data_IF_386700220333
#
_entry.id   IF_386700220333
#
_cell.length_a   1.000
_cell.length_b   1.000
_cell.length_c   1.000
_cell.angle_alpha   90.00
_cell.angle_beta   90.00
_cell.angle_gamma   90.00
#
_symmetry.space_group_name_H-M   'P 1'
#
loop_
_entity.id
_entity.type
_entity.pdbx_description
1 polymer ?
#
# COMPACT_ATOMS: atom_id res chain seq x y z
N UNK A 1 -56.93 -36.88 9.19
CA UNK A 1 -56.37 -37.66 9.65
C UNK A 1 -55.64 -38.79 8.47
N UNK A 2 -54.39 -38.93 8.35
CA UNK A 2 -53.80 -40.07 7.06
C UNK A 2 -54.54 -41.71 7.69
N UNK A 3 -54.82 -42.48 7.44
CA UNK A 3 -55.35 -43.59 7.03
C UNK A 3 -54.06 -44.68 5.75
N UNK A 4 -53.66 -45.74 6.60
CA UNK A 4 -52.42 -46.31 6.31
C UNK A 4 -53.37 -48.06 5.71
N UNK A 5 -53.49 -48.31 4.32
CA UNK A 5 -54.62 -49.49 3.80
C UNK A 5 -53.39 -50.94 4.30
N UNK A 6 -53.81 -51.71 5.16
CA UNK A 6 -52.84 -53.22 5.39
C UNK A 6 -53.58 -54.12 4.41
N UNK A 7 -52.97 -55.36 4.34
CA UNK A 7 -53.01 -56.18 3.62
C UNK A 7 -54.33 -56.77 3.86
N UNK A 8 -54.81 -56.38 5.35
CA UNK A 8 -55.95 -57.82 5.35
C UNK A 8 -57.18 -56.41 4.61
N UNK A 9 -56.91 -55.41 4.41
CA UNK A 9 -58.07 -54.29 3.66
C UNK A 9 -58.27 -53.45 5.17
N UNK A 10 -57.97 -53.72 6.04
CA UNK A 10 -58.77 -52.67 7.27
C UNK A 10 -57.79 -51.35 7.00
N UNK A 11 -58.04 -50.52 7.56
CA UNK A 11 -57.56 -48.99 7.65
C UNK A 11 -57.13 -49.17 8.36
N UNK A 12 -55.97 -48.50 9.24
CA UNK A 12 -55.31 -48.06 10.30
C UNK A 12 -54.62 -46.63 10.21
N UNK A 13 -54.99 -45.92 10.93
CA UNK A 13 -54.58 -44.45 11.59
C UNK A 13 -53.39 -44.38 11.37
N UNK A 14 -51.99 -43.79 10.68
CA UNK A 14 -50.60 -43.73 10.60
C UNK A 14 -50.47 -43.54 12.03
N UNK A 15 -50.93 -42.27 13.21
CA UNK A 15 -50.46 -42.35 14.29
C UNK A 15 -50.44 -43.73 15.30
N UNK A 16 -50.68 -44.74 14.49
CA UNK A 16 -50.85 -46.32 15.53
C UNK A 16 -49.87 -47.09 14.71
N UNK A 17 -49.03 -46.57 13.46
CA UNK A 17 -48.27 -47.15 12.88
C UNK A 17 -46.05 -46.16 13.06
N UNK A 18 -46.50 -45.21 13.44
CA UNK A 18 -45.56 -44.34 13.14
C UNK A 18 -45.53 -42.82 14.32
N UNK A 19 -44.57 -42.89 15.03
CA UNK A 19 -44.44 -41.53 15.91
C UNK A 19 -44.24 -40.26 14.70
N UNK A 20 -44.82 -39.56 14.61
CA UNK A 20 -44.94 -38.35 13.74
C UNK A 20 -44.30 -37.17 14.92
N UNK A 21 -43.38 -37.05 14.69
CA UNK A 21 -42.35 -35.78 15.28
C UNK A 21 -42.20 -34.69 13.78
N UNK A 22 -42.18 -32.99 14.58
CA UNK A 22 -41.93 -32.03 13.77
C UNK A 22 -40.30 -32.06 13.88
N UNK A 23 -39.41 -31.90 13.24
CA UNK A 23 -37.97 -31.75 13.47
C UNK A 23 -38.07 -30.68 12.32
N UNK A 24 -36.91 -29.99 12.70
CA UNK A 24 -36.18 -28.49 11.89
C UNK A 24 -35.22 -29.14 11.36
N UNK A 25 -35.56 -29.18 9.73
CA UNK A 25 -34.36 -29.63 8.82
C UNK A 25 -33.77 -28.17 8.11
N UNK A 26 -32.49 -28.53 7.57
CA UNK A 26 -32.24 -27.34 6.67
C UNK A 26 -32.97 -26.84 5.40
N UNK A 27 -33.47 -25.86 5.48
CA UNK A 27 -33.90 -24.87 4.47
C UNK A 27 -33.21 -24.89 2.92
N UNK A 28 -32.00 -25.30 2.80
CA UNK A 28 -31.25 -25.35 1.88
C UNK A 28 -30.00 -26.38 1.95
N UNK A 29 -29.55 -26.97 1.68
CA UNK A 29 -28.37 -27.82 1.44
C UNK A 29 -27.50 -27.33 0.41
N UNK A 30 -26.29 -26.91 1.12
CA UNK A 30 -25.27 -26.30 -0.13
C UNK A 30 -23.87 -27.37 -0.33
N UNK A 31 -23.30 -27.22 -1.33
CA UNK A 31 -22.33 -27.78 -1.59
C UNK A 31 -21.11 -26.89 -2.24
N UNK A 32 -20.17 -26.99 -1.73
CA UNK A 32 -18.91 -26.23 -2.55
C UNK A 32 -17.96 -27.28 -2.94
N UNK A 33 -16.97 -27.44 -4.01
CA UNK A 33 -15.90 -28.30 -4.34
C UNK A 33 -16.60 -29.49 -4.04
N UNK A 34 -17.68 -30.37 -4.03
CA UNK A 34 -18.57 -31.56 -4.30
C UNK A 34 -18.31 -32.31 -2.49
N UNK A 35 -18.35 -30.98 -1.49
CA UNK A 35 -18.91 -31.25 -0.14
C UNK A 35 -19.78 -30.21 0.46
N UNK A 36 -20.25 -30.69 1.42
CA UNK A 36 -21.47 -30.05 2.00
C UNK A 36 -20.98 -29.40 2.59
N UNK A 37 -21.34 -28.04 2.30
CA UNK A 37 -21.07 -27.05 3.70
C UNK A 37 -21.80 -26.18 4.10
N UNK A 38 -22.09 -25.66 5.35
CA UNK A 38 -22.77 -25.34 6.28
C UNK A 38 -21.61 -23.65 6.60
N UNK A 39 -22.76 -22.64 6.52
CA UNK A 39 -21.94 -20.83 6.49
C UNK A 39 -22.44 -20.73 7.73
N UNK A 40 -21.63 -20.18 8.85
CA UNK A 40 -21.58 -19.48 10.21
C UNK A 40 -21.25 -17.81 9.62
N UNK A 41 -22.34 -17.42 9.37
CA UNK A 41 -21.81 -15.36 8.81
C UNK A 41 -21.49 -14.68 10.17
N UNK A 42 -20.42 -14.21 10.37
CA UNK A 42 -20.48 -13.33 11.31
C UNK A 42 -19.36 -11.44 10.38
N UNK A 43 -19.72 -10.52 11.31
CA UNK A 43 -18.95 -9.44 10.67
C UNK A 43 -18.54 -8.48 11.96
N UNK A 44 -17.48 -7.79 11.65
CA UNK A 44 -16.85 -7.30 12.18
C UNK A 44 -17.35 -5.85 13.05
N UNK A 45 -16.69 -5.85 14.17
CA UNK A 45 -17.01 -4.67 15.44
C UNK A 45 -16.70 -3.27 14.85
N UNK A 46 -17.04 -2.38 14.98
CA UNK A 46 -16.17 -1.13 14.23
C UNK A 46 -14.95 -0.75 14.76
N UNK A 47 -14.21 -0.40 14.31
CA UNK A 47 -12.87 -0.24 14.74
C UNK A 47 -11.61 -1.41 15.02
N UNK A 48 -12.20 -2.73 14.45
CA UNK A 48 -11.18 -3.83 14.48
C UNK A 48 -11.42 -4.25 12.73
N UNK A 49 -9.94 -4.88 12.35
CA UNK A 49 -8.99 -5.21 11.46
C UNK A 49 -9.93 -6.33 11.35
N UNK A 50 -10.82 -6.41 10.32
CA UNK A 50 -11.29 -8.04 9.73
C UNK A 50 -10.25 -9.52 10.08
N UNK A 51 -9.13 -9.00 9.60
CA UNK A 51 -8.12 -10.13 9.78
C UNK A 51 -7.49 -10.73 10.89
N UNK A 52 -7.35 -9.47 12.07
CA UNK A 52 -7.34 -9.68 13.48
C UNK A 52 -8.54 -10.60 14.29
N UNK A 53 -9.83 -10.22 13.44
CA UNK A 53 -10.92 -11.00 14.12
C UNK A 53 -10.59 -12.42 13.80
N UNK A 54 -10.42 -12.60 12.69
CA UNK A 54 -10.04 -13.93 11.93
C UNK A 54 -9.02 -14.79 12.45
N UNK A 55 -8.11 -13.98 12.93
CA UNK A 55 -6.87 -14.92 13.10
C UNK A 55 -7.49 -15.17 14.36
N UNK A 56 -7.35 -14.34 15.53
CA UNK A 56 -8.20 -14.49 16.54
C UNK A 56 -9.30 -15.93 16.80
N UNK A 57 -10.10 -15.58 16.28
CA UNK A 57 -10.90 -16.63 16.03
C UNK A 57 -10.90 -18.19 15.99
N UNK A 58 -9.83 -17.78 14.74
CA UNK A 58 -8.62 -19.09 14.26
C UNK A 58 -8.12 -19.97 15.65
N UNK A 59 -7.67 -18.85 16.57
CA UNK A 59 -6.52 -19.21 17.30
C UNK A 59 -7.67 -19.92 18.41
N UNK A 60 -8.95 -19.58 18.88
CA UNK A 60 -9.74 -19.93 20.06
C UNK A 60 -10.33 -21.14 19.29
N UNK A 61 -10.75 -21.10 18.10
CA UNK A 61 -11.06 -22.81 17.64
C UNK A 61 -10.11 -23.82 17.74
N UNK A 62 -9.17 -23.61 17.32
CA UNK A 62 -8.05 -24.26 17.51
C UNK A 62 -7.30 -24.60 18.92
N UNK A 63 -7.52 -23.66 19.85
CA UNK A 63 -7.11 -23.97 21.33
C UNK A 63 -8.35 -24.76 21.77
N UNK A 64 -9.63 -24.93 21.35
CA UNK A 64 -10.67 -25.49 22.05
C UNK A 64 -10.83 -26.99 21.30
N UNK A 65 -10.36 -27.01 20.26
CA UNK A 65 -10.06 -28.32 19.58
C UNK A 65 -9.21 -28.96 20.10
N UNK A 66 -8.03 -28.66 20.70
CA UNK A 66 -6.64 -28.81 20.91
C UNK A 66 -7.20 -28.93 22.68
N UNK A 67 -7.95 -28.75 23.33
CA UNK A 67 -8.91 -28.85 24.76
C UNK A 67 -10.19 -30.06 24.79
N UNK A 68 -10.15 -30.26 23.96
CA UNK A 68 -11.53 -31.41 23.58
C UNK A 68 -12.76 -30.33 24.20
N UNK A 69 -12.50 -29.18 24.28
CA UNK A 69 -14.09 -28.88 24.38
C UNK A 69 -14.91 -28.81 23.03
N UNK A 70 -14.49 -28.67 21.86
CA UNK A 70 -14.99 -28.38 20.60
C UNK A 70 -14.56 -30.01 19.93
N UNK A 71 -15.38 -30.41 19.87
CA UNK A 71 -15.22 -32.29 19.04
C UNK A 71 -15.78 -31.64 17.67
N UNK A 72 -14.91 -32.00 16.99
CA UNK A 72 -15.15 -31.79 15.18
C UNK A 72 -15.55 -33.65 14.87
N UNK A 73 -16.65 -33.82 14.15
CA UNK A 73 -17.02 -35.13 14.12
C UNK A 73 -16.35 -35.92 12.37
N UNK A 74 -15.67 -36.96 12.83
CA UNK A 74 -14.82 -37.43 11.41
C UNK A 74 -15.24 -36.75 10.11
N UNK A 75 -14.68 -36.30 9.60
CA UNK A 75 -14.58 -35.56 8.19
C UNK A 75 -15.19 -34.67 7.97
N UNK A 76 -15.37 -33.69 9.13
CA UNK A 76 -15.93 -32.35 9.29
C UNK A 76 -14.73 -31.78 9.31
N UNK A 77 -14.12 -30.24 8.85
CA UNK A 77 -13.51 -29.40 8.81
C UNK A 77 -14.03 -27.81 8.22
N UNK A 78 -13.35 -26.58 9.41
CA UNK A 78 -13.82 -25.51 9.17
C UNK A 78 -12.62 -24.55 8.31
N UNK A 79 -13.63 -24.01 7.51
CA UNK A 79 -12.62 -22.50 7.08
C UNK A 79 -12.80 -21.49 6.59
N UNK A 80 -12.61 -20.31 7.57
CA UNK A 80 -12.83 -18.73 6.86
C UNK A 80 -12.40 -18.72 5.79
N UNK A 81 -13.52 -18.03 5.12
CA UNK A 81 -14.24 -17.80 3.49
C UNK A 81 -14.27 -15.98 4.29
N UNK A 82 -14.67 -15.80 2.16
CA UNK A 82 -14.96 -14.04 2.13
C UNK A 82 -13.91 -13.37 1.68
N UNK A 83 -14.01 -12.12 2.66
CA UNK A 83 -12.73 -10.93 1.89
C UNK A 83 -11.38 -11.29 2.64
N UNK A 84 -11.71 -12.09 4.09
CA UNK A 84 -10.37 -12.40 4.48
C UNK A 84 -9.26 -13.55 3.51
N UNK A 85 -9.93 -14.41 2.69
CA UNK A 85 -8.86 -14.99 2.22
C UNK A 85 -8.42 -14.35 0.90
N UNK A 86 -9.59 -13.51 0.21
CA UNK A 86 -8.56 -12.83 -0.76
C UNK A 86 -7.79 -11.88 -0.05
N UNK A 87 -8.11 -10.91 0.96
CA UNK A 87 -6.95 -10.25 1.41
C UNK A 87 -6.03 -11.26 1.70
N UNK A 88 -6.04 -12.18 2.02
CA UNK A 88 -4.55 -13.40 2.52
C UNK A 88 -3.73 -13.42 1.31
N UNK A 89 -4.05 -14.30 0.43
CA UNK A 89 -4.04 -14.48 -0.95
C UNK A 89 -3.32 -13.10 -1.85
N UNK A 90 -3.80 -11.70 -1.70
CA UNK A 90 -3.37 -10.96 -2.50
C UNK A 90 -2.08 -10.18 -1.58
N UNK A 91 -2.21 -10.43 0.08
CA UNK A 91 -0.88 -9.98 0.37
C UNK A 91 0.24 -10.91 0.15
N UNK A 92 0.19 -12.00 0.18
CA UNK A 92 1.20 -13.35 -0.44
C UNK A 92 1.60 -12.78 -1.73
N UNK A 93 0.94 -12.45 -2.42
CA UNK A 93 1.37 -11.55 -3.61
C UNK A 93 2.15 -10.50 -4.02
N UNK A 94 1.99 -9.46 -2.80
CA UNK A 94 2.55 -7.90 -2.63
C UNK A 94 3.92 -8.05 -1.98
N UNK A 95 3.83 -9.32 -1.72
CA UNK A 95 5.21 -9.62 -0.76
C UNK A 95 6.57 -9.68 -1.63
N UNK A 96 5.81 -10.09 -3.34
CA UNK A 96 6.45 -10.32 -4.09
C UNK A 96 6.82 -8.83 -5.14
N UNK A 97 5.02 -8.79 -5.35
CA UNK A 97 5.28 -7.40 -6.22
C UNK A 97 5.80 -6.77 -6.08
N UNK A 98 5.81 -5.65 -4.59
CA UNK A 98 5.98 -4.93 -3.92
C UNK A 98 7.98 -4.76 -4.56
N UNK A 99 8.70 -5.67 -3.66
CA UNK A 99 10.19 -5.77 -4.34
C UNK A 99 10.46 -5.78 -5.71
N UNK A 100 9.61 -6.42 -6.87
CA UNK A 100 10.20 -6.53 -8.20
C UNK A 100 9.42 -5.10 -8.50
N UNK A 101 8.48 -3.98 -8.01
CA UNK A 101 8.28 -2.90 -8.33
C UNK A 101 9.17 -1.85 -8.14
N UNK A 102 10.08 -2.05 -6.77
CA UNK A 102 10.80 -1.09 -7.03
C UNK A 102 12.51 -1.56 -7.76
N UNK A 103 12.73 -2.72 -7.93
CA UNK A 103 13.46 -3.28 -8.18
C UNK A 103 13.48 -2.90 -9.65
N UNK A 104 11.92 -2.89 -10.30
CA UNK A 104 12.06 -2.22 -11.67
C UNK A 104 12.14 -1.03 -12.06
N UNK A 105 11.58 -0.29 -10.64
CA UNK A 105 12.14 1.15 -10.90
C UNK A 105 13.33 1.63 -10.60
N UNK A 106 14.51 0.69 -9.96
CA UNK A 106 15.67 1.24 -9.63
C UNK A 106 16.51 0.80 -11.15
N UNK A 107 16.18 -0.16 -11.72
CA UNK A 107 16.62 -0.82 -13.34
C UNK A 107 16.61 0.56 -14.21
N UNK A 108 15.41 0.93 -13.78
CA UNK A 108 14.73 2.53 -15.29
C UNK A 108 16.03 3.28 -14.55
N UNK A 109 15.84 3.72 -13.43
CA UNK A 109 16.94 5.11 -13.21
C UNK A 109 18.15 4.63 -13.44
N UNK A 110 17.95 3.29 -13.04
CA UNK A 110 20.26 3.30 -13.70
C UNK A 110 20.08 3.20 -15.10
N UNK A 111 19.40 2.71 -16.40
CA UNK A 111 19.24 2.83 -17.41
C UNK A 111 19.44 4.64 -17.88
N UNK A 112 18.48 5.08 -17.20
CA UNK A 112 18.48 6.63 -17.28
C UNK A 112 19.88 7.46 -17.23
N UNK A 113 20.34 6.84 -15.92
CA UNK A 113 21.52 7.61 -15.83
C UNK A 113 22.90 7.37 -15.50
N UNK A 114 23.05 5.90 -16.05
CA UNK A 114 24.29 4.99 -16.48
C UNK A 114 25.13 4.88 -15.37
N UNK A 115 24.86 5.46 -14.23
CA UNK A 115 26.07 5.40 -12.83
C UNK A 115 24.66 5.08 -11.66
N UNK A 116 25.50 4.05 -11.13
CA UNK A 116 24.47 3.39 -9.70
C UNK A 116 24.74 4.70 -8.94
N UNK A 117 25.42 5.26 -8.74
CA UNK A 117 25.28 6.58 -7.63
C UNK A 117 24.50 7.60 -7.79
N UNK A 118 24.45 7.99 -9.18
CA UNK A 118 23.09 8.78 -9.35
C UNK A 118 21.64 8.47 -9.38
N UNK A 119 21.60 6.58 -9.84
CA UNK A 119 20.11 5.84 -9.68
C UNK A 119 19.74 5.90 -8.17
N UNK A 120 20.90 5.83 -7.26
CA UNK A 120 20.94 5.29 -5.93
C UNK A 120 20.27 6.94 -5.15
N UNK A 121 20.67 7.76 -5.74
CA UNK A 121 20.78 9.16 -5.20
C UNK A 121 19.08 9.43 -5.63
N UNK A 122 18.73 9.22 -6.69
CA UNK A 122 17.08 9.33 -7.07
C UNK A 122 16.09 8.38 -6.44
N UNK A 123 16.65 7.32 -6.17
CA UNK A 123 15.99 6.36 -5.48
C UNK A 123 16.10 6.17 -3.90
N UNK A 124 16.53 7.30 -3.91
CA UNK A 124 16.35 7.63 -1.87
C UNK A 124 15.05 8.61 -2.17
N UNK A 125 14.68 9.13 -2.56
CA UNK A 125 12.99 10.25 -2.76
C UNK A 125 12.37 8.98 -2.58
N UNK A 126 12.16 7.88 -3.44
CA UNK A 126 11.31 7.11 -3.13
C UNK A 126 10.78 6.14 -1.40
N UNK A 127 12.52 6.34 -1.04
CA UNK A 127 11.77 5.86 0.63
C UNK A 127 11.09 7.17 1.28
N UNK A 128 11.92 7.71 0.93
CA UNK A 128 11.26 9.03 2.01
C UNK A 128 9.77 9.46 1.72
N UNK A 129 9.06 9.15 0.25
CA UNK A 129 7.86 9.28 0.23
C UNK A 129 7.18 7.85 0.97
N UNK A 130 7.50 6.87 0.65
CA UNK A 130 6.90 6.08 1.26
C UNK A 130 7.12 5.83 2.51
N UNK A 131 7.97 6.63 3.77
CA UNK A 131 7.83 6.71 4.89
C UNK A 131 6.83 7.61 5.12
N UNK A 132 6.94 8.64 4.82
CA UNK A 132 5.90 9.72 4.83
C UNK A 132 4.32 9.61 4.77
N UNK A 133 4.05 8.38 3.59
CA UNK A 133 2.71 7.98 2.90
C UNK A 133 2.62 6.73 4.37
N UNK A 134 3.29 6.32 5.19
CA UNK A 134 3.33 5.10 6.34
C UNK A 134 3.12 6.61 7.31
N UNK A 135 3.35 7.47 7.73
CA UNK A 135 3.33 8.66 8.43
C UNK A 135 1.28 9.19 8.68
N UNK A 136 1.46 9.41 7.11
CA UNK A 136 0.20 9.74 7.19
C UNK A 136 -1.15 8.68 7.14
N UNK A 137 -0.77 7.67 6.76
CA UNK A 137 -1.57 6.50 7.50
C UNK A 137 -1.83 6.28 8.80
N UNK A 138 -0.68 6.32 9.75
CA UNK A 138 -0.49 6.58 10.98
C UNK A 138 -1.27 7.80 11.52
N UNK A 139 -0.96 8.85 11.48
CA UNK A 139 -1.71 10.28 11.49
C UNK A 139 -3.24 9.72 11.27
N UNK A 140 -3.94 9.47 10.16
CA UNK A 140 -4.80 9.24 9.91
C UNK A 140 -6.00 8.65 11.35
N UNK A 141 -5.08 7.57 12.09
CA UNK A 141 -6.01 6.81 13.40
C UNK A 141 -5.68 7.78 14.67
N UNK A 142 -5.17 9.35 14.43
CA UNK A 142 -5.01 9.75 15.82
C UNK A 142 -6.20 10.87 16.05
N UNK A 143 -6.45 10.57 17.28
CA UNK A 143 -7.82 11.79 17.49
C UNK A 143 -7.16 12.59 17.59
N UNK A 144 -6.26 13.79 17.65
CA UNK A 144 -5.91 14.30 17.79
C UNK A 144 -5.63 15.17 16.66
N UNK A 145 -5.09 14.55 15.40
CA UNK A 145 -4.71 14.92 13.94
C UNK A 145 -6.06 15.51 13.07
N UNK A 146 -6.26 16.67 12.64
CA UNK A 146 -6.93 17.71 11.79
C UNK A 146 -8.34 17.76 12.57
N UNK A 147 -8.66 17.57 14.10
CA UNK A 147 -9.55 17.68 15.00
C UNK A 147 -10.16 19.09 15.05
N UNK A 148 -10.17 19.58 14.30
CA UNK A 148 -10.28 21.35 14.32
C UNK A 148 -12.21 21.44 12.75
N UNK A 149 -12.45 22.60 13.45
CA UNK A 149 -13.38 23.00 12.55
C UNK A 149 -13.07 23.96 11.77
N UNK A 150 -13.44 24.14 10.13
CA UNK A 150 -13.82 25.26 9.44
C UNK A 150 -15.06 25.34 8.56
N UNK A 151 -15.08 26.64 8.87
CA UNK A 151 -17.22 27.13 8.14
C UNK A 151 -17.99 26.03 8.97
N UNK A 152 -17.72 25.68 9.93
CA UNK A 152 -18.62 24.69 10.75
C UNK A 152 -18.51 23.09 10.52
N UNK A 153 -17.88 22.35 9.22
CA UNK A 153 -17.38 21.37 9.64
C UNK A 153 -16.45 20.53 10.16
N UNK A 154 -15.96 19.37 10.65
CA UNK A 154 -15.13 19.29 11.58
C UNK A 154 -14.13 18.41 10.46
N UNK A 155 -12.88 18.77 10.04
CA UNK A 155 -11.92 18.66 9.02
C UNK A 155 -12.22 16.90 9.35
N UNK A 156 -11.69 16.53 10.53
CA UNK A 156 -12.04 15.06 10.34
C UNK A 156 -12.78 13.81 10.23
N UNK A 157 -14.17 14.62 10.16
CA UNK A 157 -15.57 14.20 9.74
C UNK A 157 -15.27 14.06 8.41
N UNK A 158 -15.06 15.05 7.53
CA UNK A 158 -15.03 15.19 6.27
C UNK A 158 -14.01 14.62 5.18
N UNK A 159 -12.83 14.37 6.34
CA UNK A 159 -11.54 13.58 5.47
C UNK A 159 -12.10 12.30 6.07
N UNK A 160 -13.03 11.88 7.00
CA UNK A 160 -13.66 10.53 7.13
C UNK A 160 -12.16 9.73 8.37
N UNK A 161 -11.34 10.42 9.34
CA UNK A 161 -10.25 10.02 9.32
C UNK A 161 -10.77 8.53 10.62
N UNK A 162 -10.08 8.04 10.53
CA UNK A 162 -10.13 6.91 11.55
C UNK A 162 -9.11 5.89 11.43
N UNK A 163 -9.05 4.77 12.11
CA UNK A 163 -7.43 4.11 11.91
C UNK A 163 -7.68 3.17 10.66
N UNK A 164 -6.85 2.99 9.83
CA UNK A 164 -6.96 2.86 8.54
C UNK A 164 -5.65 1.13 8.27
N UNK A 165 -6.22 -0.18 8.31
CA UNK A 165 -5.40 -1.32 8.42
C UNK A 165 -5.00 -1.42 6.70
N UNK A 166 -3.88 -2.16 7.03
CA UNK A 166 -3.06 -2.03 5.67
C UNK A 166 -3.43 -3.32 5.00
N UNK A 167 -4.35 -3.00 4.55
CA UNK A 167 -5.20 -3.81 3.16
C UNK A 167 -4.69 -3.60 1.76
N UNK A 168 -5.05 -3.79 0.92
CA UNK A 168 -4.71 -4.15 -0.95
C UNK A 168 -4.76 -3.45 -1.22
N UNK A 169 -5.75 -2.34 -0.63
CA UNK A 169 -5.94 -1.03 -1.41
C UNK A 169 -4.73 -0.19 -1.05
N UNK A 170 -4.15 -0.10 0.15
CA UNK A 170 -3.02 0.50 0.94
C UNK A 170 -2.04 0.29 0.06
N UNK A 171 -1.22 -0.54 -0.20
CA UNK A 171 -0.49 -1.50 -1.05
C UNK A 171 -0.26 -0.97 -2.06
N UNK A 172 -1.82 -0.97 -3.17
CA UNK A 172 -2.15 -0.43 -4.69
C UNK A 172 -1.19 0.90 -4.28
N UNK A 173 -2.12 1.97 -3.43
CA UNK A 173 -1.69 3.30 -3.26
C UNK A 173 -0.45 3.58 -3.10
N UNK A 174 0.41 2.34 -2.31
CA UNK A 174 2.28 2.86 -2.62
C UNK A 174 2.80 2.25 -3.29
N UNK A 175 2.46 1.20 -4.63
CA UNK A 175 2.73 0.55 -5.91
C UNK A 175 2.66 2.37 -6.91
N UNK A 176 1.62 2.97 -6.82
CA UNK A 176 1.12 4.30 -7.53
C UNK A 176 2.00 5.13 -6.94
N UNK A 177 2.45 5.54 -5.98
CA UNK A 177 3.31 6.35 -5.50
C UNK A 177 4.50 6.14 -5.87
N UNK A 178 5.53 5.15 -5.80
CA UNK A 178 6.90 4.77 -6.40
C UNK A 178 7.00 4.95 -7.72
N UNK A 179 6.07 5.17 -8.89
CA UNK A 179 5.70 5.92 -9.69
C UNK A 179 5.76 6.81 -9.88
N UNK A 180 5.19 8.05 -9.24
CA UNK A 180 5.20 9.51 -9.16
C UNK A 180 6.20 9.92 -8.25
N UNK A 181 6.97 8.86 -7.32
CA UNK A 181 7.91 10.04 -6.52
C UNK A 181 9.07 9.49 -7.01
N UNK A 182 9.06 8.91 -8.37
CA UNK A 182 10.81 9.10 -9.43
C UNK A 182 10.18 10.02 -10.65
N UNK A 183 9.24 10.44 -10.70
CA UNK A 183 8.96 11.44 -12.00
C UNK A 183 9.80 12.75 -11.71
N UNK A 184 9.24 13.37 -10.90
CA UNK A 184 9.83 14.87 -10.90
C UNK A 184 11.40 14.36 -10.41
N UNK A 185 11.78 13.58 -9.54
CA UNK A 185 13.12 13.32 -9.75
C UNK A 185 14.22 12.99 -10.95
N UNK A 186 13.52 12.40 -11.31
CA UNK A 186 14.08 11.73 -12.89
C UNK A 186 14.34 12.69 -13.92
N UNK A 187 13.05 13.88 -14.09
CA UNK A 187 13.17 14.84 -14.61
C UNK A 187 13.89 16.37 -14.55
N UNK A 188 14.00 16.13 -12.74
CA UNK A 188 14.77 17.79 -12.37
C UNK A 188 16.20 16.90 -12.60
N UNK A 189 16.95 15.57 -12.76
CA UNK A 189 17.99 15.02 -12.64
C UNK A 189 18.66 14.72 -13.48
N UNK A 190 17.97 14.68 -14.65
CA UNK A 190 17.89 14.43 -16.08
C UNK A 190 18.57 16.07 -16.50
N UNK A 191 17.52 17.12 -16.35
CA UNK A 191 18.12 18.52 -16.91
C UNK A 191 19.08 18.76 -16.22
N UNK A 192 19.49 18.71 -14.97
CA UNK A 192 20.55 18.83 -14.38
C UNK A 192 21.78 18.17 -15.26
N UNK A 193 21.66 17.10 -15.29
CA UNK A 193 23.01 16.37 -16.34
C UNK A 193 22.95 16.52 -17.57
N UNK A 194 21.89 17.63 -18.14
CA UNK A 194 22.21 17.98 -19.72
C UNK A 194 22.99 19.36 -19.32
N UNK A 195 22.96 20.51 -18.70
CA UNK A 195 23.11 21.18 -17.86
C UNK A 195 24.89 21.63 -17.54
N UNK A 196 25.22 20.17 -17.21
CA UNK A 196 26.07 19.55 -16.90
C UNK A 196 26.97 19.20 -18.05
N UNK A 197 26.05 19.16 -19.15
CA UNK A 197 26.92 18.65 -20.43
C UNK A 197 27.80 19.85 -21.41
N UNK A 198 26.21 20.83 -21.20
CA UNK A 198 26.57 21.97 -22.07
C UNK A 198 27.60 22.83 -21.31
N UNK A 199 28.00 22.78 -20.10
CA UNK A 199 28.53 24.13 -19.19
C UNK A 199 29.73 23.71 -19.04
N UNK A 200 30.17 22.22 -18.66
CA UNK A 200 31.28 21.74 -18.49
C UNK A 200 32.13 22.09 -17.36
N UNK A 201 31.02 22.20 -16.04
CA UNK A 201 31.80 22.83 -14.48
C UNK A 201 32.67 22.51 -14.12
N UNK A 202 33.85 22.89 -13.71
CA UNK A 202 35.32 23.01 -13.28
C UNK A 202 35.75 23.25 -12.26
N UNK A 203 34.54 23.87 -11.93
CA UNK A 203 35.08 24.64 -10.40
C UNK A 203 33.53 24.37 -9.48
N UNK A 204 33.45 24.05 -7.96
CA UNK A 204 32.43 24.10 -7.38
C UNK A 204 31.43 25.05 -7.44
N UNK A 205 31.89 26.47 -7.75
CA UNK A 205 30.98 27.59 -8.32
C UNK A 205 30.32 27.24 -9.17
N UNK A 206 30.58 26.69 -10.16
CA UNK A 206 30.42 26.58 -11.76
C UNK A 206 29.51 25.29 -11.31
N UNK A 207 29.53 24.28 -10.80
CA UNK A 207 28.61 23.39 -10.43
C UNK A 207 27.56 24.31 -9.74
N UNK A 208 27.64 24.71 -8.40
CA UNK A 208 26.16 25.49 -7.86
C UNK A 208 25.22 26.21 -8.75
N UNK A 209 26.30 26.93 -9.35
CA UNK A 209 25.21 27.70 -10.83
C UNK A 209 24.59 27.23 -11.76
N UNK A 210 25.07 26.21 -12.18
CA UNK A 210 24.75 24.83 -13.33
C UNK A 210 23.45 24.55 -12.46
N UNK A 211 23.39 24.00 -11.11
CA UNK A 211 22.55 23.42 -10.43
C UNK A 211 21.26 24.42 -10.52
N UNK A 212 21.48 25.71 -10.00
CA UNK A 212 20.55 27.02 -9.86
C UNK A 212 19.91 26.96 -10.73
N UNK A 213 20.67 26.91 -12.14
CA UNK A 213 20.23 27.62 -13.13
C UNK A 213 19.21 26.42 -13.84
N UNK A 214 19.60 25.39 -13.54
CA UNK A 214 18.51 24.06 -14.08
C UNK A 214 17.64 23.90 -13.08
N UNK A 215 17.66 23.74 -12.04
CA UNK A 215 16.51 23.91 -10.67
C UNK A 215 15.50 25.12 -10.95
N UNK A 216 15.72 26.69 -11.36
CA UNK A 216 15.11 27.07 -11.51
C UNK A 216 13.79 27.30 -13.08
N UNK A 217 14.53 26.49 -13.88
CA UNK A 217 14.03 25.85 -14.76
C UNK A 217 12.77 25.21 -14.89
N UNK A 218 12.86 23.83 -13.96
CA UNK A 218 12.19 22.88 -13.80
C UNK A 218 11.32 22.74 -12.56
N UNK A 219 11.42 23.65 -11.16
CA UNK A 219 10.76 23.78 -10.44
C UNK A 219 9.32 23.96 -10.37
N UNK A 220 9.29 25.50 -10.81
CA UNK A 220 7.62 25.68 -11.68
C UNK A 220 7.24 24.35 -12.29
N UNK A 221 8.10 23.93 -13.26
CA UNK A 221 6.53 22.95 -13.78
C UNK A 221 6.19 21.55 -13.19
N UNK A 222 7.32 21.15 -12.32
CA UNK A 222 7.37 20.64 -11.08
C UNK A 222 6.18 20.52 -10.07
N UNK A 223 6.33 21.84 -9.41
CA UNK A 223 5.31 22.13 -8.69
C UNK A 223 4.07 22.30 -8.78
N UNK A 224 3.98 22.05 -10.23
CA UNK A 224 2.38 22.56 -10.74
C UNK A 224 1.78 21.35 -11.19
N UNK A 225 2.27 20.44 -11.12
CA UNK A 225 2.18 19.00 -11.45
C UNK A 225 2.25 18.10 -10.03
N UNK A 226 2.57 18.33 -9.62
CA UNK A 226 2.45 17.59 -7.79
C UNK A 226 1.04 18.85 -7.02
N UNK A 227 0.94 19.78 -7.33
CA UNK A 227 -0.10 20.38 -7.02
C UNK A 227 -1.66 20.15 -7.13
N UNK A 228 -1.54 20.01 -8.35
CA UNK A 228 -2.81 19.60 -9.61
C UNK A 228 -2.93 18.22 -8.76
N UNK A 229 -1.98 17.06 -8.75
CA UNK A 229 -2.53 15.79 -8.50
C UNK A 229 -2.58 16.19 -6.78
N UNK A 230 -2.40 16.55 -6.04
CA UNK A 230 -2.40 16.75 -5.01
C UNK A 230 -4.12 17.44 -4.33
N UNK A 231 -4.66 18.24 -5.18
CA UNK A 231 -6.05 18.78 -5.81
C UNK A 231 -6.43 17.76 -6.24
N UNK A 232 -6.63 17.10 -6.87
CA UNK A 232 -7.14 16.00 -7.29
C UNK A 232 -7.44 14.62 -6.59
N UNK A 233 -6.34 14.68 -5.81
CA UNK A 233 -6.86 13.78 -5.04
C UNK A 233 -7.86 14.06 -3.79
N UNK A 234 -7.64 15.27 -3.11
CA UNK A 234 -8.72 15.76 -2.22
C UNK A 234 -10.63 15.55 -2.47
N UNK A 235 -11.19 15.29 -3.46
CA UNK A 235 -12.25 14.76 -3.45
C UNK A 235 -12.48 12.67 -3.57
N UNK A 236 -11.43 12.33 -3.46
CA UNK A 236 -11.43 11.05 -3.42
C UNK A 236 -10.94 10.52 -1.94
N UNK A 237 -10.22 11.51 -1.57
CA UNK A 237 -10.38 11.46 0.13
C UNK A 237 -11.46 12.31 1.31
N UNK A 238 -12.53 12.84 0.59
CA UNK A 238 -13.39 13.17 0.76
C UNK A 238 -14.80 12.40 0.88
N UNK A 239 -14.35 11.20 -0.41
CA UNK A 239 -15.62 10.63 -0.89
C UNK A 239 -16.73 9.52 -0.26
N UNK A 240 -17.72 9.64 -0.19
CA UNK A 240 -18.44 9.13 0.53
C UNK A 240 -19.57 8.13 -0.11
N UNK A 241 -19.06 7.10 -1.10
CA UNK A 241 -19.97 6.45 -1.29
C UNK A 241 -19.73 5.07 -1.69
N UNK A 242 -20.18 4.34 -1.83
CA UNK A 242 -19.63 2.97 -2.96
C UNK A 242 -18.55 2.84 -3.29
N UNK A 243 -17.13 1.64 -2.73
CA UNK A 243 -15.91 2.38 -2.75
C UNK A 243 -15.34 3.28 -2.61
N UNK A 244 -15.67 3.51 -1.89
CA UNK A 244 -14.75 5.12 -0.77
C UNK A 244 -14.05 4.34 0.17
N UNK A 245 -14.72 2.87 0.93
CA UNK A 245 -13.95 2.17 1.54
C UNK A 245 -12.64 1.33 1.03
N UNK A 246 -12.49 1.28 -0.40
CA UNK A 246 -11.63 0.69 -1.20
C UNK A 246 -10.52 2.20 -1.71
N UNK A 247 -11.16 3.09 -2.58
CA UNK A 247 -10.21 4.46 -2.88
C UNK A 247 -9.53 5.27 -1.76
N UNK A 248 -10.51 5.56 -1.03
CA UNK A 248 -10.15 6.55 0.19
C UNK A 248 -8.42 5.68 0.71
N UNK A 249 -8.32 4.55 1.50
CA UNK A 249 -6.86 4.04 1.48
C UNK A 249 -6.15 3.90 0.42
N UNK A 250 -6.16 3.83 -0.62
CA UNK A 250 -5.25 3.49 -1.77
C UNK A 250 -4.66 5.25 -2.00
N UNK A 251 -5.85 6.50 -1.73
CA UNK A 251 -4.96 7.82 -2.30
C UNK A 251 -4.79 8.29 -1.40
N UNK A 252 -4.61 7.95 0.67
CA UNK A 252 -3.89 8.17 1.90
C UNK A 252 -2.53 8.12 1.39
N UNK A 253 -1.67 7.32 1.05
CA UNK A 253 0.19 7.37 0.92
C UNK A 253 0.61 7.59 -0.48
N UNK A 254 -0.87 7.99 -1.27
CA UNK A 254 -0.01 8.65 -2.28
C UNK A 254 -0.30 10.20 -2.45
N UNK A 255 -1.48 10.27 -1.42
CA UNK A 255 -1.46 11.88 -0.67
C UNK A 255 -0.53 12.41 -0.36
N UNK A 256 0.12 11.50 0.80
CA UNK A 256 1.13 11.73 2.00
C UNK A 256 2.87 11.82 1.43
N UNK A 257 3.02 10.87 0.45
CA UNK A 257 3.99 10.72 -0.44
C UNK A 257 4.15 11.74 -0.86
N UNK A 258 3.10 12.08 -1.97
CA UNK A 258 3.45 13.08 -2.86
C UNK A 258 3.74 14.71 -2.30
N UNK A 259 3.08 15.27 -0.91
CA UNK A 259 3.17 16.20 0.00
C UNK A 259 4.79 16.49 0.32
N UNK A 260 5.46 15.41 0.65
CA UNK A 260 6.67 15.49 1.17
C UNK A 260 7.43 15.54 -0.01
N UNK A 261 7.05 14.96 -1.36
CA UNK A 261 7.96 14.61 -2.99
C UNK A 261 8.08 16.07 -3.29
N UNK A 262 7.49 17.47 -3.01
CA UNK A 262 7.54 18.67 -2.93
C UNK A 262 9.02 19.12 -2.35
N UNK A 263 9.68 18.85 -1.12
CA UNK A 263 10.50 19.31 -0.51
C UNK A 263 11.60 17.92 -0.97
N UNK A 264 11.72 16.79 -1.60
CA UNK A 264 12.47 15.96 -2.16
C UNK A 264 13.04 16.44 -3.46
N UNK A 265 11.99 17.25 -4.53
CA UNK A 265 12.43 18.10 -5.24
C UNK A 265 13.76 19.51 -5.28
N UNK A 266 13.86 19.28 -3.87
CA UNK A 266 14.99 20.16 -3.60
C UNK A 266 16.49 19.72 -2.99
N UNK A 267 16.04 18.21 -2.38
CA UNK A 267 17.38 17.63 -1.78
C UNK A 267 17.66 17.08 -3.14
N UNK A 268 17.06 16.47 -3.91
CA UNK A 268 17.88 15.56 -5.11
C UNK A 268 19.21 16.32 -5.82
N UNK A 269 18.64 17.85 -6.43
CA UNK A 269 19.96 18.76 -6.56
C UNK A 269 21.03 18.54 -6.16
N UNK A 270 20.40 18.91 -4.37
CA UNK A 270 21.62 19.24 -3.16
C UNK A 270 21.88 17.98 -3.53
N UNK A 271 22.18 16.89 -2.88
CA UNK A 271 22.24 15.83 -3.20
C UNK A 271 23.84 15.87 -4.74
N UNK A 272 23.25 15.86 -5.81
CA UNK A 272 23.91 15.70 -6.79
C UNK A 272 25.00 16.73 -6.77
N UNK A 273 24.79 17.68 -6.53
CA UNK A 273 25.77 19.31 -6.17
C UNK A 273 26.54 18.74 -5.19
N UNK A 274 26.60 18.38 -4.25
CA UNK A 274 27.54 17.58 -3.58
C UNK A 274 28.17 16.39 -3.75
N UNK A 275 27.70 15.46 -4.42
CA UNK A 275 28.47 14.14 -4.98
C UNK A 275 29.15 15.10 -6.39
N UNK A 276 28.84 15.72 -7.10
CA UNK A 276 29.62 16.48 -7.84
C UNK A 276 30.83 17.19 -7.99
N UNK A 277 30.94 18.12 -6.46
CA UNK A 277 32.16 18.45 -5.80
C UNK A 277 32.72 17.88 -5.19
N UNK A 278 32.24 16.48 -4.96
CA UNK A 278 33.17 15.45 -4.09
C UNK A 278 34.10 15.07 -5.09
N UNK A 279 33.31 14.46 -6.69
CA UNK A 279 34.22 13.81 -7.64
C UNK A 279 34.95 14.80 -8.42
N UNK A 280 35.27 15.99 -8.27
CA UNK A 280 35.64 17.42 -8.98
C UNK A 280 37.25 17.18 -7.86
N UNK A 281 36.91 17.43 -6.21
CA UNK A 281 37.86 17.07 -5.46
C UNK A 281 38.56 15.94 -5.43
N UNK A 282 38.50 15.30 -6.11
CA UNK A 282 39.03 13.50 -5.58
C UNK A 282 39.77 13.51 -7.27
N UNK A 283 39.33 13.77 -7.74
CA UNK A 283 40.15 14.25 -9.27
C UNK A 283 40.95 14.79 -9.23
N UNK A 284 40.98 16.21 -8.50
CA UNK A 284 42.13 17.02 -8.52
C UNK A 284 43.24 17.01 -7.85
N UNK A 285 42.54 15.78 -6.41
CA UNK A 285 43.53 15.62 -5.46
C UNK A 285 44.62 14.40 -6.48
N UNK A 286 43.93 13.40 -6.89
CA UNK A 286 44.88 12.20 -8.12
C UNK A 286 45.56 12.87 -9.30
N UNK A 287 45.37 13.94 -9.61
CA UNK A 287 46.12 15.00 -10.74
C UNK A 287 47.16 15.51 -9.87
N UNK A 288 46.96 16.10 -8.43
CA UNK A 288 48.43 16.60 -7.72
C UNK A 288 49.17 15.15 -7.79
N UNK A 289 48.63 14.33 -7.38
CA UNK A 289 49.56 12.73 -6.89
C UNK A 289 50.44 12.33 -7.84
N UNK A 290 49.39 12.33 -9.13
CA UNK A 290 50.50 12.17 -10.29
C UNK A 290 51.64 12.83 -10.91
N UNK A 291 51.47 14.09 -10.56
CA UNK A 291 52.18 15.56 -10.58
C UNK A 291 53.03 15.16 -9.67
N UNK A 292 53.34 14.72 -8.44
CA UNK A 292 54.10 15.11 -7.57
C UNK A 292 55.28 13.92 -7.90
N UNK A 293 54.49 12.74 -7.85
CA UNK A 293 55.31 10.91 -8.50
C UNK A 293 55.79 11.19 -9.50
N UNK A 294 55.70 11.84 -10.56
CA UNK A 294 56.23 12.33 -11.52
C UNK A 294 57.41 13.20 -11.89
N UNK A 295 57.59 13.96 -10.51
CA UNK A 295 59.05 14.75 -10.12
C UNK A 295 59.54 14.38 -9.56
N UNK A 296 59.64 13.27 -8.73
CA UNK A 296 60.37 12.25 -7.82
C UNK A 296 61.40 11.41 -8.25
N UNK A 297 60.98 11.13 -9.64
CA UNK A 297 61.55 10.13 -10.57
C UNK A 297 62.70 11.36 -11.35
#
# INVERSE_FOLDING_TARGET
>A
MILVPIATGAQVPLKELADINYTRGAQMIQSENTFLVGYVIFDKLAGKAEVDIVKEASRILEQQIKEGELNLDPGVSYKFAGNYEQQERATSRLMIVVPLALLIVLLVLYFQFKTVTASLIHFSGVFVAFAVGFILLWLYGQDWFMNFSIAGENMRDLFQMHTINLSVAVWVGFIALFGVATDDGVLMGTYIHHVFLERDPRTKHDIREAVVAAGLKRVRPAAMTTATTLIALLPVLTSTGKGADIMVPMAIPTFGGMLIQSMTMFVVPVLQCWWRENAIKKEQKNKIQEEVTTYEI
#
